data_IF_068070951838
#
_entry.id   IF_068070951838
#
_cell.length_a   1.000
_cell.length_b   1.000
_cell.length_c   1.000
_cell.angle_alpha   90.00
_cell.angle_beta   90.00
_cell.angle_gamma   90.00
#
_symmetry.space_group_name_H-M   'P 1'
#
loop_
_entity.id
_entity.type
_entity.pdbx_description
1 polymer ?
#
# COMPACT_ATOMS: atom_id res chain seq x y z
N UNK A 1 -78.09 85.39 53.95
CA UNK A 1 -79.11 84.74 55.60
C UNK A 1 -79.58 83.15 54.35
N UNK A 2 -78.90 81.92 54.99
CA UNK A 2 -79.32 81.69 56.66
C UNK A 2 -77.88 80.81 56.33
N UNK A 3 -77.37 80.82 57.71
CA UNK A 3 -76.54 79.57 58.48
C UNK A 3 -77.42 78.78 59.33
N UNK A 4 -76.70 77.04 59.00
CA UNK A 4 -76.73 76.57 60.31
C UNK A 4 -76.93 75.25 60.33
N UNK A 5 -76.10 74.57 60.90
CA UNK A 5 -76.54 72.92 62.08
C UNK A 5 -77.33 71.67 60.74
N UNK A 6 -76.45 70.83 60.76
CA UNK A 6 -76.00 69.75 61.98
C UNK A 6 -75.21 68.94 61.91
N UNK A 7 -74.95 69.05 63.06
CA UNK A 7 -73.82 68.34 64.07
C UNK A 7 -74.30 66.64 64.01
N UNK A 8 -73.17 65.54 63.98
CA UNK A 8 -73.70 64.64 64.99
C UNK A 8 -74.11 63.43 63.80
N UNK A 9 -73.27 62.61 63.43
CA UNK A 9 -73.18 61.23 63.50
C UNK A 9 -71.81 60.46 63.08
N UNK A 10 -71.75 60.26 65.11
CA UNK A 10 -70.58 59.33 65.18
C UNK A 10 -71.04 58.03 64.94
N UNK A 11 -70.08 57.88 64.21
CA UNK A 11 -69.98 55.86 64.66
C UNK A 11 -70.55 55.13 63.48
N UNK A 12 -70.24 55.42 62.12
CA UNK A 12 -70.13 54.12 60.85
C UNK A 12 -68.34 54.02 60.56
N UNK A 13 -68.27 52.24 61.15
CA UNK A 13 -67.07 51.86 60.91
C UNK A 13 -67.04 51.58 59.68
N UNK A 14 -65.77 52.64 59.03
CA UNK A 14 -65.90 51.84 57.58
C UNK A 14 -65.25 50.54 57.26
N UNK A 15 -66.26 49.78 56.74
CA UNK A 15 -65.97 48.41 56.62
C UNK A 15 -65.17 48.92 55.03
N UNK A 16 -63.86 48.78 55.37
CA UNK A 16 -63.02 48.64 53.76
C UNK A 16 -63.02 46.99 53.36
N UNK A 17 -64.14 46.87 52.39
CA UNK A 17 -64.44 45.74 51.73
C UNK A 17 -62.86 44.62 51.32
N UNK A 18 -62.80 43.62 52.23
CA UNK A 18 -61.83 43.04 51.73
C UNK A 18 -61.66 42.32 49.85
N UNK A 19 -60.41 42.03 49.32
CA UNK A 19 -60.35 42.04 48.64
C UNK A 19 -60.37 40.25 47.94
N UNK A 20 -60.31 39.82 48.84
CA UNK A 20 -60.31 38.29 49.01
C UNK A 20 -60.95 37.81 50.63
N UNK A 21 -61.86 36.74 50.66
CA UNK A 21 -62.58 36.29 51.70
C UNK A 21 -62.65 34.63 51.60
N UNK A 22 -62.78 34.33 53.19
CA UNK A 22 -62.57 32.62 52.75
C UNK A 22 -64.02 31.92 52.75
N UNK A 23 -64.86 32.72 53.47
CA UNK A 23 -66.37 32.42 53.60
C UNK A 23 -67.42 33.62 53.25
N UNK A 24 -68.34 32.98 52.95
CA UNK A 24 -69.33 34.29 52.04
C UNK A 24 -70.16 34.79 53.83
N UNK A 25 -70.19 34.04 55.04
CA UNK A 25 -70.56 34.61 56.35
C UNK A 25 -70.26 35.91 56.83
N UNK A 26 -68.59 35.87 56.58
CA UNK A 26 -68.04 37.53 56.87
C UNK A 26 -67.95 38.59 56.37
N UNK A 27 -68.93 38.32 55.49
CA UNK A 27 -69.74 39.85 54.76
C UNK A 27 -71.40 39.94 54.99
N UNK A 28 -71.89 41.38 55.29
CA UNK A 28 -72.82 41.41 55.57
C UNK A 28 -73.62 40.72 53.83
N UNK A 29 -74.98 40.22 53.94
CA UNK A 29 -75.90 39.55 52.99
C UNK A 29 -76.13 40.30 52.14
N UNK A 30 -75.98 41.57 51.83
CA UNK A 30 -76.43 42.66 50.92
C UNK A 30 -75.08 42.62 50.28
N UNK A 31 -74.02 42.66 50.72
CA UNK A 31 -72.90 42.72 49.96
C UNK A 31 -72.42 41.13 49.40
N UNK A 32 -72.68 39.98 49.89
CA UNK A 32 -71.99 38.76 49.18
C UNK A 32 -72.68 38.87 47.42
N UNK A 33 -73.52 39.46 47.17
CA UNK A 33 -73.59 39.48 45.14
C UNK A 33 -72.32 40.16 44.81
N UNK A 34 -71.73 40.73 45.33
CA UNK A 34 -70.58 41.73 44.82
C UNK A 34 -69.27 40.49 44.85
N UNK A 35 -69.24 39.39 45.39
CA UNK A 35 -67.45 38.43 45.73
C UNK A 35 -68.19 37.17 44.47
N UNK A 36 -67.40 37.06 43.75
CA UNK A 36 -67.37 35.93 43.01
C UNK A 36 -66.48 34.89 43.45
N UNK A 37 -66.55 33.35 43.40
CA UNK A 37 -65.94 32.51 43.42
C UNK A 37 -64.38 32.38 42.55
N UNK A 38 -63.24 32.52 43.28
CA UNK A 38 -61.97 32.22 42.58
C UNK A 38 -61.37 31.67 43.47
N UNK A 39 -60.76 30.25 43.42
CA UNK A 39 -59.60 29.07 43.73
C UNK A 39 -60.62 28.60 44.87
N UNK A 40 -60.02 28.35 46.33
CA UNK A 40 -60.33 27.79 47.39
C UNK A 40 -61.36 29.33 48.61
N UNK A 41 -61.81 30.38 47.82
CA UNK A 41 -62.37 31.48 48.70
C UNK A 41 -63.17 32.33 47.50
N UNK A 42 -63.36 33.40 47.83
CA UNK A 42 -64.50 34.07 46.98
C UNK A 42 -63.77 36.00 46.78
N UNK A 43 -63.79 36.54 45.78
CA UNK A 43 -63.08 37.73 45.51
C UNK A 43 -63.76 38.59 45.14
N UNK A 44 -63.53 39.99 45.71
CA UNK A 44 -64.86 41.02 45.72
C UNK A 44 -64.50 41.12 44.08
N UNK A 45 -65.70 41.18 43.01
CA UNK A 45 -65.74 41.22 41.31
C UNK A 45 -66.23 43.12 41.39
N UNK A 46 -64.97 43.58 41.74
CA UNK A 46 -64.71 45.24 41.14
C UNK A 46 -64.49 45.16 39.09
N UNK A 47 -65.71 45.79 39.33
CA UNK A 47 -65.51 46.33 37.37
C UNK A 47 -63.89 46.76 36.67
N UNK A 48 -63.34 46.25 36.02
CA UNK A 48 -62.11 46.78 35.50
C UNK A 48 -61.04 46.05 36.11
N UNK A 49 -60.97 44.53 37.59
CA UNK A 49 -59.94 44.37 37.50
C UNK A 49 -59.10 43.25 37.05
N UNK A 50 -59.68 42.75 35.98
CA UNK A 50 -59.70 41.92 34.54
C UNK A 50 -58.52 43.06 33.75
N UNK A 51 -58.78 44.23 33.86
CA UNK A 51 -57.67 45.15 32.88
C UNK A 51 -56.88 45.65 33.63
N UNK A 52 -56.75 45.66 35.47
CA UNK A 52 -55.82 46.31 36.27
C UNK A 52 -54.68 45.41 36.09
N UNK A 53 -55.14 43.90 36.03
CA UNK A 53 -54.04 42.35 36.37
C UNK A 53 -53.74 42.41 35.08
N UNK A 54 -53.92 42.50 33.77
CA UNK A 54 -53.42 42.67 32.42
C UNK A 54 -52.49 43.63 32.07
N UNK A 55 -52.92 44.78 32.69
CA UNK A 55 -52.03 46.00 32.82
C UNK A 55 -50.58 45.86 33.80
N UNK A 56 -50.92 45.06 34.88
CA UNK A 56 -50.06 44.99 35.96
C UNK A 56 -48.64 43.64 35.09
N UNK A 57 -49.53 42.83 34.05
CA UNK A 57 -48.72 41.96 33.65
C UNK A 57 -47.83 42.40 32.49
N UNK A 58 -48.38 43.35 31.72
CA UNK A 58 -47.62 44.09 30.92
C UNK A 58 -46.96 45.24 31.45
N UNK A 59 -47.43 45.55 32.37
CA UNK A 59 -46.21 46.70 33.15
C UNK A 59 -44.50 46.10 33.68
N UNK A 60 -45.16 44.86 33.88
CA UNK A 60 -44.08 43.71 34.76
C UNK A 60 -43.20 42.88 33.70
N UNK A 61 -43.61 42.90 31.94
CA UNK A 61 -43.06 42.53 31.28
C UNK A 61 -41.81 43.49 30.60
N UNK A 62 -42.62 44.81 30.75
CA UNK A 62 -41.93 46.01 29.87
C UNK A 62 -40.63 46.23 30.95
N UNK A 63 -40.76 46.19 32.37
CA UNK A 63 -40.31 46.06 33.18
C UNK A 63 -39.13 44.88 33.31
N UNK A 64 -39.34 44.04 33.52
CA UNK A 64 -38.56 42.73 33.14
C UNK A 64 -37.62 42.91 31.76
N UNK A 65 -38.29 43.32 30.66
CA UNK A 65 -37.45 43.49 29.36
C UNK A 65 -36.68 44.62 29.57
N UNK A 66 -36.91 45.76 30.11
CA UNK A 66 -36.06 46.97 30.18
C UNK A 66 -34.80 46.99 31.09
N UNK A 67 -34.99 46.29 31.91
CA UNK A 67 -34.03 45.80 32.82
C UNK A 67 -33.11 44.74 31.89
N UNK A 68 -33.44 43.47 31.52
CA UNK A 68 -32.54 42.74 30.78
C UNK A 68 -32.13 43.90 29.54
N UNK A 69 -32.43 44.83 28.51
CA UNK A 69 -31.91 45.46 27.98
C UNK A 69 -30.67 46.39 28.49
N UNK A 70 -31.06 46.97 29.64
CA UNK A 70 -30.16 47.78 30.65
C UNK A 70 -28.61 46.97 30.81
N UNK A 71 -29.14 45.59 31.39
CA UNK A 71 -27.79 44.70 31.50
C UNK A 71 -27.87 44.25 30.21
N UNK A 72 -27.91 44.02 29.18
CA UNK A 72 -27.38 44.05 27.46
C UNK A 72 -26.56 45.24 26.99
N UNK A 73 -26.98 46.15 27.35
CA UNK A 73 -26.00 47.50 27.34
C UNK A 73 -25.04 47.83 27.97
N UNK A 74 -24.56 47.53 29.27
CA UNK A 74 -23.98 47.61 30.25
C UNK A 74 -23.03 46.44 30.08
N UNK A 75 -23.43 45.11 29.26
CA UNK A 75 -22.24 44.31 29.43
C UNK A 75 -22.03 45.01 28.05
N UNK A 76 -22.27 45.34 26.85
CA UNK A 76 -22.01 45.92 25.66
C UNK A 76 -21.15 46.77 25.96
N UNK A 77 -21.25 47.51 26.59
CA UNK A 77 -20.62 48.96 27.03
C UNK A 77 -19.41 48.71 28.12
N UNK A 78 -19.58 47.80 29.16
CA UNK A 78 -18.52 47.37 29.85
C UNK A 78 -17.41 46.44 29.31
N UNK A 79 -17.61 45.12 27.74
CA UNK A 79 -16.96 44.68 26.88
C UNK A 79 -16.41 45.88 26.33
N UNK A 80 -16.67 47.25 26.00
CA UNK A 80 -16.05 48.09 25.29
C UNK A 80 -15.51 49.36 25.80
N UNK A 81 -15.91 49.23 26.87
CA UNK A 81 -14.62 50.31 28.62
C UNK A 81 -13.51 50.60 27.84
N UNK A 82 -12.93 49.97 27.67
CA UNK A 82 -11.45 49.77 27.10
C UNK A 82 -10.95 50.49 25.93
N UNK A 83 -11.90 50.55 25.07
CA UNK A 83 -11.95 51.23 23.09
C UNK A 83 -12.53 52.57 23.65
N UNK A 84 -11.75 53.86 23.96
CA UNK A 84 -12.59 55.04 24.34
C UNK A 84 -13.49 55.48 23.02
N UNK A 85 -12.68 55.03 21.34
CA UNK A 85 -13.09 55.85 19.82
C UNK A 85 -13.45 54.67 19.22
N UNK A 86 -13.97 53.25 19.07
CA UNK A 86 -14.09 52.87 18.24
C UNK A 86 -15.43 52.82 17.51
N UNK A 87 -15.04 54.01 16.15
CA UNK A 87 -15.86 54.33 14.77
C UNK A 87 -16.38 52.65 14.30
N UNK A 88 -17.55 52.51 13.96
CA UNK A 88 -17.88 51.31 13.24
C UNK A 88 -17.27 51.01 11.71
N UNK A 89 -17.10 51.93 11.53
CA UNK A 89 -16.20 51.63 9.89
C UNK A 89 -14.88 51.68 9.78
N UNK A 90 -13.84 51.81 10.71
CA UNK A 90 -12.44 50.96 11.31
C UNK A 90 -12.93 49.52 11.41
N UNK A 91 -13.50 49.21 12.42
CA UNK A 91 -14.47 47.38 12.52
C UNK A 91 -14.51 46.96 11.37
N UNK A 92 -15.24 47.41 10.56
CA UNK A 92 -15.35 47.03 9.11
C UNK A 92 -13.91 46.64 8.14
N UNK A 93 -13.22 47.63 8.38
CA UNK A 93 -12.26 47.56 7.50
C UNK A 93 -11.11 47.14 8.58
N UNK A 94 -10.89 47.04 9.62
CA UNK A 94 -10.21 46.01 9.94
C UNK A 94 -10.82 44.91 9.80
N UNK A 95 -11.78 44.08 9.71
CA UNK A 95 -11.84 42.90 9.83
C UNK A 95 -11.81 42.29 8.20
N UNK A 96 -12.71 43.09 7.31
CA UNK A 96 -12.01 42.93 5.77
C UNK A 96 -10.06 42.99 5.41
N UNK A 97 -9.32 43.75 5.97
CA UNK A 97 -7.51 43.87 6.25
C UNK A 97 -7.60 42.61 6.01
N UNK A 98 -8.83 41.60 7.79
CA UNK A 98 -7.63 40.55 8.27
C UNK A 98 -7.98 39.81 8.03
N UNK A 99 -9.32 40.08 6.92
CA UNK A 99 -9.74 38.87 5.83
C UNK A 99 -8.68 38.32 4.48
N UNK A 100 -8.68 39.64 4.23
CA UNK A 100 -7.64 40.09 2.62
C UNK A 100 -6.36 39.44 3.07
N UNK A 101 -6.07 39.41 4.29
CA UNK A 101 -4.10 38.98 5.09
C UNK A 101 -5.14 37.30 5.65
N UNK A 102 -5.43 36.74 5.79
CA UNK A 102 -5.76 35.33 5.70
C UNK A 102 -5.74 34.46 4.53
N UNK A 103 -6.16 35.20 3.38
CA UNK A 103 -6.70 35.05 2.11
C UNK A 103 -5.31 34.92 1.53
N UNK A 104 -4.65 35.71 1.65
CA UNK A 104 -3.03 35.69 1.32
C UNK A 104 -2.24 35.10 1.86
N UNK A 105 -1.98 35.20 3.31
CA UNK A 105 -0.93 33.86 3.77
C UNK A 105 -1.88 32.70 3.49
N UNK A 106 -2.69 32.20 3.04
CA UNK A 106 -3.58 30.90 2.36
C UNK A 106 -2.83 30.84 1.49
N UNK A 107 -1.65 30.53 0.77
CA UNK A 107 -1.33 29.90 -0.58
C UNK A 107 -2.24 29.43 -0.56
N UNK A 108 -3.15 29.93 -1.91
CA UNK A 108 -4.65 29.46 -2.14
C UNK A 108 -4.91 27.68 -2.27
N UNK A 109 -5.52 27.31 -1.40
CA UNK A 109 -5.51 25.47 -1.28
C UNK A 109 -5.28 24.69 -2.32
N UNK A 110 -5.98 25.37 -3.22
CA UNK A 110 -6.34 24.17 -4.57
C UNK A 110 -4.88 24.50 -5.35
N UNK A 111 -3.69 25.45 -5.33
CA UNK A 111 -2.78 25.73 -6.16
C UNK A 111 -1.76 24.72 -5.35
N UNK A 112 -1.90 24.49 -3.85
CA UNK A 112 -0.60 23.60 -3.10
C UNK A 112 -1.54 21.97 -3.13
N UNK A 113 -2.83 21.95 -2.99
CA UNK A 113 -3.41 20.47 -3.58
C UNK A 113 -2.65 20.29 -4.65
N UNK A 114 -2.62 21.11 -6.06
CA UNK A 114 -2.22 21.17 -7.45
C UNK A 114 -0.79 20.87 -7.34
N UNK A 115 0.00 21.68 -6.53
CA UNK A 115 1.18 20.98 -6.37
C UNK A 115 1.65 19.55 -5.63
N UNK A 116 0.89 19.03 -4.70
CA UNK A 116 1.31 18.13 -3.82
C UNK A 116 0.61 17.06 -5.03
N UNK A 117 -0.42 17.19 -5.48
CA UNK A 117 -0.88 16.29 -6.35
C UNK A 117 0.12 15.87 -7.71
N UNK A 118 0.81 16.98 -7.88
CA UNK A 118 1.82 16.85 -9.34
C UNK A 118 3.15 16.10 -8.49
N UNK A 119 3.59 16.43 -7.54
CA UNK A 119 4.21 15.90 -6.66
C UNK A 119 4.02 14.18 -6.33
N UNK A 120 3.22 13.76 -5.85
CA UNK A 120 2.32 12.57 -5.71
C UNK A 120 3.14 12.04 -6.85
N UNK A 121 1.98 12.37 -8.30
CA UNK A 121 2.36 11.42 -9.15
C UNK A 121 3.67 11.64 -9.92
N UNK A 122 4.43 12.23 -9.57
CA UNK A 122 5.88 12.39 -10.01
C UNK A 122 6.32 11.43 -9.20
N UNK A 123 6.19 11.45 -8.06
CA UNK A 123 6.87 10.11 -7.02
C UNK A 123 6.38 8.79 -7.52
N UNK A 124 5.24 8.92 -7.56
CA UNK A 124 4.60 7.56 -7.86
C UNK A 124 4.93 6.91 -9.33
N UNK A 125 5.16 7.62 -10.25
CA UNK A 125 5.95 7.92 -11.58
C UNK A 125 7.46 6.93 -11.24
N UNK A 126 8.00 7.37 -10.75
CA UNK A 126 9.21 7.27 -10.30
C UNK A 126 9.66 6.19 -9.40
N UNK A 127 8.80 5.53 -8.05
CA UNK A 127 8.45 4.19 -7.54
C UNK A 127 8.49 3.35 -8.88
N UNK A 128 6.87 3.29 -9.70
CA UNK A 128 6.64 2.49 -10.84
C UNK A 128 7.68 2.35 -11.24
N UNK A 129 8.81 3.09 -11.78
CA UNK A 129 9.78 2.76 -12.85
C UNK A 129 11.06 1.93 -12.48
N UNK A 130 11.21 2.46 -11.13
CA UNK A 130 12.00 1.87 -10.26
C UNK A 130 11.47 0.23 -10.05
N UNK A 131 10.08 -0.09 -9.80
CA UNK A 131 9.65 -1.37 -9.57
C UNK A 131 9.46 -1.92 -10.71
N UNK A 132 9.44 -1.50 -11.53
CA UNK A 132 9.16 -1.77 -12.78
C UNK A 132 10.89 -2.82 -13.21
N UNK A 133 11.71 -1.66 -13.18
CA UNK A 133 13.24 -2.07 -13.22
C UNK A 133 13.45 -3.19 -12.75
N UNK A 134 13.42 -3.49 -11.42
CA UNK A 134 13.57 -4.07 -10.30
C UNK A 134 13.21 -5.24 -10.54
N UNK A 135 11.82 -5.53 -10.91
CA UNK A 135 11.16 -6.93 -11.89
C UNK A 135 12.24 -6.85 -12.56
N UNK A 136 12.09 -6.23 -13.56
CA UNK A 136 12.98 -6.79 -14.78
C UNK A 136 14.24 -7.31 -14.75
N UNK A 137 14.56 -6.73 -13.68
CA UNK A 137 16.67 -7.07 -13.12
C UNK A 137 16.09 -8.59 -12.61
N UNK A 138 14.98 -8.65 -11.67
CA UNK A 138 14.57 -9.42 -10.88
C UNK A 138 14.65 -11.76 -12.07
N UNK A 139 13.61 -10.62 -13.40
CA UNK A 139 13.19 -11.58 -13.96
C UNK A 139 14.10 -12.24 -15.04
N UNK A 140 14.82 -11.19 -15.36
CA UNK A 140 16.46 -11.54 -16.15
C UNK A 140 17.65 -12.59 -15.31
N UNK A 141 17.81 -11.80 -13.83
CA UNK A 141 18.59 -12.61 -13.36
C UNK A 141 18.41 -14.30 -12.72
N UNK A 142 16.72 -14.15 -12.43
CA UNK A 142 16.02 -15.45 -12.62
C UNK A 142 16.06 -16.25 -13.30
N UNK A 143 16.57 -15.95 -14.77
CA UNK A 143 16.18 -16.52 -15.90
C UNK A 143 17.74 -17.02 -16.46
N UNK A 144 18.67 -16.26 -16.15
CA UNK A 144 20.19 -16.81 -16.68
C UNK A 144 19.98 -17.86 -15.10
N UNK A 145 20.07 -17.79 -14.31
CA UNK A 145 20.26 -18.96 -12.77
C UNK A 145 20.09 -20.08 -13.19
N UNK A 146 18.39 -19.94 -13.75
CA UNK A 146 17.84 -21.42 -14.65
C UNK A 146 18.56 -21.50 -15.51
N UNK A 147 18.72 -21.22 -16.17
CA UNK A 147 19.96 -21.28 -17.62
C UNK A 147 21.03 -22.18 -17.26
N UNK A 148 21.94 -21.27 -16.20
CA UNK A 148 23.13 -21.78 -15.57
C UNK A 148 23.33 -22.75 -14.92
N UNK A 149 22.02 -23.17 -13.99
CA UNK A 149 21.74 -24.39 -13.31
C UNK A 149 21.58 -25.31 -14.37
N UNK A 150 20.65 -25.26 -15.48
CA UNK A 150 20.20 -26.57 -16.21
C UNK A 150 21.56 -26.66 -17.08
N UNK A 151 22.43 -25.81 -17.61
CA UNK A 151 23.66 -25.80 -18.13
C UNK A 151 24.90 -26.71 -17.80
N UNK A 152 25.14 -26.31 -16.07
CA UNK A 152 26.03 -26.91 -15.28
C UNK A 152 25.51 -28.61 -14.99
N UNK A 153 23.95 -28.72 -14.76
CA UNK A 153 23.87 -30.17 -14.59
C UNK A 153 23.38 -31.26 -15.53
N UNK A 154 23.31 -30.36 -16.36
CA UNK A 154 22.79 -31.31 -17.96
C UNK A 154 24.63 -31.77 -18.45
N UNK A 155 25.52 -30.25 -18.19
CA UNK A 155 26.65 -30.86 -19.23
C UNK A 155 27.67 -32.08 -18.55
N UNK A 156 27.52 -31.97 -16.81
CA UNK A 156 27.88 -32.47 -15.48
C UNK A 156 27.34 -34.29 -16.01
N UNK A 157 26.18 -34.33 -16.39
CA UNK A 157 25.87 -35.30 -16.91
C UNK A 157 25.71 -36.02 -18.31
N UNK A 158 25.85 -35.78 -19.40
CA UNK A 158 26.40 -35.30 -20.31
C UNK A 158 27.49 -36.08 -20.34
N UNK A 159 28.48 -35.46 -19.66
CA UNK A 159 29.78 -36.21 -19.45
C UNK A 159 30.24 -37.46 -18.86
N UNK A 160 28.74 -38.16 -17.95
CA UNK A 160 29.18 -39.32 -17.51
C UNK A 160 28.15 -40.47 -18.42
N UNK A 161 27.74 -40.15 -19.41
CA UNK A 161 26.55 -41.02 -20.25
C UNK A 161 27.51 -40.97 -21.67
N UNK A 162 28.04 -39.80 -22.02
CA UNK A 162 28.72 -40.37 -23.54
C UNK A 162 29.95 -39.21 -23.74
N UNK A 163 30.67 -38.98 -24.91
CA UNK A 163 31.53 -37.86 -24.91
C UNK A 163 30.51 -37.34 -26.06
N UNK A 164 30.55 -35.96 -26.11
CA UNK A 164 29.79 -35.28 -27.04
C UNK A 164 30.68 -35.05 -28.09
N UNK A 165 29.59 -35.27 -29.52
CA UNK A 165 30.68 -34.54 -30.79
C UNK A 165 30.74 -32.80 -30.66
N UNK A 166 32.14 -32.41 -31.50
CA UNK A 166 32.43 -31.32 -31.21
C UNK A 166 31.56 -30.38 -31.97
N UNK A 167 31.06 -28.96 -30.95
CA UNK A 167 30.15 -28.19 -31.75
C UNK A 167 28.70 -28.85 -30.80
N UNK A 168 28.51 -30.04 -30.58
CA UNK A 168 26.83 -30.51 -30.67
C UNK A 168 26.71 -29.83 -28.65
N UNK A 169 27.16 -29.58 -28.04
CA UNK A 169 27.19 -29.18 -26.70
C UNK A 169 25.82 -27.99 -26.78
N UNK A 170 26.33 -26.80 -27.80
CA UNK A 170 25.13 -25.80 -27.72
C UNK A 170 23.93 -25.83 -27.79
N UNK A 171 24.54 -26.98 -28.80
CA UNK A 171 22.54 -27.42 -29.85
C UNK A 171 21.85 -28.38 -28.38
N UNK A 172 22.34 -28.84 -27.63
CA UNK A 172 22.12 -30.19 -26.88
C UNK A 172 21.34 -28.89 -25.46
N UNK A 173 22.53 -28.25 -25.10
CA UNK A 173 22.15 -27.06 -24.27
C UNK A 173 20.65 -26.46 -23.95
N UNK A 174 21.03 -25.96 -25.51
CA UNK A 174 19.78 -25.62 -25.95
C UNK A 174 18.37 -25.97 -26.26
N UNK A 175 18.69 -27.57 -26.31
CA UNK A 175 16.85 -28.40 -26.45
C UNK A 175 16.93 -28.86 -24.76
N UNK A 176 17.75 -28.71 -24.09
CA UNK A 176 17.35 -28.89 -22.52
C UNK A 176 16.72 -27.19 -21.85
N UNK A 177 17.20 -26.18 -22.28
CA UNK A 177 16.60 -25.03 -22.28
C UNK A 177 15.14 -24.79 -22.79
N UNK A 178 14.77 -25.42 -23.48
CA UNK A 178 13.43 -25.65 -24.59
C UNK A 178 13.03 -26.40 -23.21
N UNK A 179 13.09 -27.65 -23.21
CA UNK A 179 12.17 -28.63 -22.65
C UNK A 179 12.43 -28.68 -21.17
N UNK A 180 13.23 -27.64 -19.91
CA UNK A 180 13.55 -28.09 -19.01
C UNK A 180 13.45 -26.78 -18.38
N UNK A 181 13.01 -27.02 -17.18
CA UNK A 181 12.43 -25.41 -15.98
C UNK A 181 13.08 -25.60 -15.00
N UNK A 182 13.93 -24.82 -14.05
CA UNK A 182 14.13 -24.78 -12.75
C UNK A 182 13.47 -24.39 -11.70
N UNK A 183 12.90 -24.92 -11.02
CA UNK A 183 11.56 -24.69 -9.93
C UNK A 183 11.98 -25.32 -8.31
N UNK A 184 12.22 -24.84 -7.45
CA UNK A 184 12.52 -25.36 -6.10
C UNK A 184 13.90 -25.94 -6.08
N UNK A 185 15.03 -25.48 -7.10
CA UNK A 185 16.23 -26.23 -6.82
C UNK A 185 16.02 -27.42 -7.68
N UNK A 186 14.91 -28.12 -8.53
CA UNK A 186 14.80 -28.90 -9.21
C UNK A 186 14.42 -28.78 -10.89
N UNK A 187 14.92 -29.65 -11.23
CA UNK A 187 14.69 -29.76 -13.36
C UNK A 187 13.75 -30.10 -12.86
N UNK A 188 12.12 -30.06 -13.80
CA UNK A 188 11.20 -30.10 -14.03
C UNK A 188 11.22 -29.89 -15.35
N UNK A 189 10.43 -31.22 -16.39
CA UNK A 189 9.90 -31.03 -17.82
C UNK A 189 8.69 -29.87 -17.69
N UNK A 190 9.21 -29.15 -18.95
CA UNK A 190 8.08 -27.65 -19.06
C UNK A 190 6.70 -28.47 -19.80
N UNK A 191 6.94 -29.61 -20.31
CA UNK A 191 5.50 -30.15 -21.01
C UNK A 191 4.59 -31.01 -20.09
N UNK A 192 5.77 -31.51 -19.22
CA UNK A 192 4.67 -32.69 -18.03
C UNK A 192 4.75 -32.19 -16.82
N UNK A 193 5.50 -30.97 -16.27
CA UNK A 193 5.42 -30.21 -14.98
C UNK A 193 6.16 -31.73 -13.90
N UNK A 194 6.58 -32.90 -14.32
CA UNK A 194 7.99 -33.44 -13.89
C UNK A 194 8.81 -33.15 -13.19
N UNK A 195 9.58 -33.82 -12.72
CA UNK A 195 10.23 -33.91 -11.81
C UNK A 195 11.64 -34.44 -12.66
N UNK A 196 12.61 -34.08 -13.24
CA UNK A 196 13.62 -35.00 -14.27
C UNK A 196 14.75 -35.22 -13.34
N UNK A 197 15.24 -36.80 -13.33
CA UNK A 197 16.51 -36.71 -13.35
C UNK A 197 17.22 -36.55 -14.28
N UNK A 198 18.80 -35.69 -14.35
CA UNK A 198 19.94 -34.81 -15.30
C UNK A 198 20.17 -36.72 -16.09
N UNK A 199 20.64 -37.58 -15.53
CA UNK A 199 21.54 -38.54 -15.73
C UNK A 199 20.10 -39.43 -16.85
N UNK A 200 18.89 -39.54 -16.28
CA UNK A 200 17.54 -39.96 -17.27
C UNK A 200 17.71 -39.07 -18.49
N UNK A 201 17.16 -38.22 -18.27
CA UNK A 201 17.50 -37.25 -19.34
C UNK A 201 18.45 -37.01 -20.24
N UNK A 202 20.13 -37.42 -20.06
CA UNK A 202 21.13 -37.55 -20.86
C UNK A 202 20.73 -38.91 -21.92
N UNK A 203 20.73 -40.00 -21.04
CA UNK A 203 20.32 -41.28 -21.21
C UNK A 203 19.42 -41.42 -22.19
N UNK A 204 18.23 -40.98 -22.16
CA UNK A 204 17.51 -40.40 -23.31
C UNK A 204 17.47 -39.91 -24.42
N UNK A 205 18.66 -38.76 -23.93
CA UNK A 205 19.57 -37.85 -25.02
C UNK A 205 19.95 -39.04 -26.54
N UNK A 206 20.84 -39.69 -25.55
CA UNK A 206 21.69 -40.97 -26.36
C UNK A 206 20.71 -41.87 -26.95
N UNK A 207 19.58 -42.50 -26.51
CA UNK A 207 18.73 -43.03 -27.18
C UNK A 207 18.27 -42.53 -28.20
N UNK A 208 17.82 -41.44 -28.49
CA UNK A 208 17.42 -40.77 -29.26
C UNK A 208 17.69 -39.76 -30.25
N UNK A 209 18.91 -39.57 -29.85
CA UNK A 209 20.07 -38.66 -30.48
C UNK A 209 21.31 -39.39 -30.35
N UNK A 210 21.75 -40.17 -31.09
CA UNK A 210 23.08 -40.99 -30.92
C UNK A 210 23.74 -40.20 -31.24
N UNK A 211 23.39 -39.20 -33.07
CA UNK A 211 24.37 -38.20 -33.90
C UNK A 211 25.17 -37.32 -32.81
N UNK A 212 24.41 -36.88 -31.55
CA UNK A 212 24.83 -35.96 -31.16
C UNK A 212 26.21 -35.96 -29.93
N UNK A 213 26.79 -37.74 -30.07
CA UNK A 213 27.22 -37.82 -29.57
C UNK A 213 28.83 -38.96 -30.13
N UNK A 214 29.96 -38.96 -29.85
CA UNK A 214 30.78 -39.78 -30.32
C UNK A 214 30.25 -41.79 -30.23
N UNK A 215 30.39 -42.00 -31.49
CA UNK A 215 30.35 -43.62 -31.28
C UNK A 215 31.47 -44.17 -30.60
N UNK A 216 31.20 -44.79 -29.63
CA UNK A 216 32.28 -45.24 -28.94
C UNK A 216 32.95 -46.13 -29.85
N UNK A 217 33.98 -45.86 -30.29
CA UNK A 217 35.59 -46.94 -31.45
C UNK A 217 35.76 -46.83 -29.97
N UNK A 218 35.07 -47.89 -29.01
CA UNK A 218 35.92 -48.79 -28.32
C UNK A 218 36.97 -49.41 -29.20
N UNK A 219 38.42 -49.63 -28.66
CA UNK A 219 39.30 -49.78 -29.44
C UNK A 219 39.14 -50.31 -30.77
N UNK A 220 38.35 -50.16 -31.87
CA UNK A 220 38.67 -50.64 -33.21
C UNK A 220 40.32 -50.19 -33.27
N UNK A 221 40.86 -50.66 -32.32
CA UNK A 221 42.64 -51.59 -33.14
C UNK A 221 42.21 -52.30 -34.59
N UNK A 222 41.69 -51.58 -35.45
CA UNK A 222 42.35 -51.50 -36.82
C UNK A 222 43.49 -52.72 -36.05
N UNK A 223 43.21 -54.06 -36.65
CA UNK A 223 44.52 -54.83 -36.35
C UNK A 223 45.50 -53.93 -36.91
N UNK A 224 46.53 -53.30 -36.23
CA UNK A 224 47.86 -53.78 -36.57
C UNK A 224 47.80 -55.12 -35.82
N UNK A 225 48.00 -55.56 -37.27
CA UNK A 225 48.86 -57.54 -36.87
C UNK A 225 49.92 -56.56 -36.50
N UNK A 226 49.87 -57.28 -35.44
CA UNK A 226 51.18 -57.63 -34.47
C UNK A 226 52.14 -58.15 -35.80
N UNK A 227 53.04 -57.00 -35.96
CA UNK A 227 54.15 -57.23 -37.17
C UNK A 227 54.87 -58.58 -36.28
N UNK A 228 54.28 -59.79 -36.13
CA UNK A 228 55.62 -60.96 -35.93
C UNK A 228 56.70 -60.16 -36.23
N UNK A 229 57.53 -60.04 -35.81
CA UNK A 229 59.01 -59.46 -35.66
C UNK A 229 59.84 -60.16 -36.77
N UNK A 230 59.33 -60.20 -38.33
CA UNK A 230 59.55 -60.90 -39.17
C UNK A 230 60.93 -60.81 -39.43
N UNK A 231 61.81 -61.61 -39.09
CA UNK A 231 63.37 -61.36 -39.59
C UNK A 231 63.44 -61.05 -40.84
N UNK A 232 63.69 -59.95 -41.73
CA UNK A 232 63.54 -59.44 -42.91
C UNK A 232 64.62 -59.70 -43.57
N UNK A 233 65.84 -60.60 -43.11
CA UNK A 233 66.55 -61.41 -43.43
C UNK A 233 66.27 -62.93 -43.77
N UNK A 234 65.14 -63.34 -42.77
CA UNK A 234 65.47 -64.82 -43.09
C UNK A 234 64.81 -65.38 -44.66
N UNK A 235 64.90 -66.73 -45.14
CA UNK A 235 64.40 -66.83 -46.31
C UNK A 235 63.57 -66.76 -46.81
N UNK A 236 62.68 -67.16 -45.82
CA UNK A 236 60.99 -66.88 -45.91
C UNK A 236 60.19 -65.67 -46.29
N UNK A 237 61.19 -64.69 -45.46
CA UNK A 237 60.87 -63.28 -45.74
C UNK A 237 61.43 -62.02 -45.99
N UNK A 238 61.99 -62.40 -46.85
CA UNK A 238 63.15 -61.51 -47.10
C UNK A 238 62.83 -60.58 -47.67
N UNK A 239 63.17 -59.03 -47.40
CA UNK A 239 62.77 -57.69 -47.93
C UNK A 239 63.68 -56.73 -47.85
N UNK A 240 64.06 -56.38 -49.21
CA UNK A 240 65.52 -55.40 -49.57
C UNK A 240 65.15 -54.22 -48.96
N UNK A 241 64.03 -53.53 -49.01
CA UNK A 241 63.72 -52.13 -48.38
C UNK A 241 63.46 -52.38 -46.96
N UNK A 242 62.91 -53.25 -46.23
CA UNK A 242 62.92 -52.91 -44.74
C UNK A 242 64.87 -53.63 -44.55
N UNK A 243 65.49 -54.11 -45.03
CA UNK A 243 66.91 -54.11 -44.49
C UNK A 243 67.60 -53.22 -44.66
N UNK A 244 67.27 -52.34 -46.08
CA UNK A 244 67.80 -50.92 -45.98
C UNK A 244 67.53 -50.01 -44.75
N UNK A 245 66.16 -49.79 -44.28
CA UNK A 245 65.43 -49.12 -43.19
C UNK A 245 65.97 -49.80 -42.28
N UNK A 246 65.55 -50.74 -41.96
CA UNK A 246 66.53 -51.31 -40.56
C UNK A 246 68.16 -50.48 -40.45
N UNK A 247 69.38 -50.82 -41.37
CA UNK A 247 70.45 -50.43 -41.27
C UNK A 247 70.59 -48.93 -41.17
N UNK A 248 69.62 -48.63 -41.97
CA UNK A 248 69.66 -47.23 -41.49
C UNK A 248 69.49 -46.26 -39.94
N UNK A 249 68.17 -47.26 -39.48
CA UNK A 249 67.43 -46.71 -38.42
C UNK A 249 68.28 -47.50 -37.38
N UNK A 250 68.76 -48.38 -37.28
CA UNK A 250 69.48 -48.94 -36.67
C UNK A 250 70.18 -50.42 -36.53
N UNK A 251 71.81 -50.38 -37.25
CA UNK A 251 72.99 -50.95 -38.12
C UNK A 251 72.97 -52.20 -36.86
N UNK A 252 72.91 -52.04 -35.42
CA UNK A 252 73.34 -52.85 -34.95
C UNK A 252 72.24 -54.36 -34.67
N UNK A 253 71.21 -53.66 -34.88
CA UNK A 253 70.01 -54.82 -34.82
C UNK A 253 70.06 -55.27 -36.14
N UNK A 254 70.48 -54.90 -37.18
CA UNK A 254 70.63 -55.31 -38.66
C UNK A 254 71.31 -56.49 -38.72
N UNK A 255 72.44 -56.30 -37.93
CA UNK A 255 73.90 -57.22 -37.59
C UNK A 255 72.73 -58.15 -37.36
N UNK A 256 72.48 -58.17 -36.06
CA UNK A 256 72.01 -59.20 -35.14
C UNK A 256 71.38 -60.51 -35.82
N UNK A 257 70.05 -59.49 -36.61
CA UNK A 257 69.12 -60.21 -37.48
C UNK A 257 69.57 -61.21 -38.14
N UNK A 258 70.74 -60.52 -39.19
CA UNK A 258 71.29 -61.00 -40.30
C UNK A 258 72.31 -62.22 -39.91
N UNK A 259 72.76 -62.22 -38.82
CA UNK A 259 73.59 -63.62 -37.98
C UNK A 259 72.66 -64.45 -37.53
N UNK A 260 71.53 -64.22 -37.26
CA UNK A 260 70.62 -65.22 -36.47
C UNK A 260 70.16 -66.03 -37.98
N UNK A 261 69.98 -65.63 -39.36
CA UNK A 261 70.31 -66.51 -40.10
C UNK A 261 71.34 -66.95 -41.41
N UNK A 262 72.58 -66.75 -40.34
CA UNK A 262 73.68 -67.09 -41.09
C UNK A 262 74.56 -65.93 -42.17
N UNK A 263 73.95 -64.80 -42.08
CA UNK A 263 74.42 -63.47 -43.21
C UNK A 263 75.06 -62.91 -42.61
N UNK A 264 76.40 -62.43 -42.94
CA UNK A 264 77.07 -61.45 -42.35
C UNK A 264 76.99 -60.11 -43.30
N UNK A 265 76.69 -59.15 -42.56
CA UNK A 265 76.61 -57.79 -43.35
C UNK A 265 77.77 -56.90 -42.65
#
# INVERSE_FOLDING_TARGET
MFVSNAKNQKGKKRMALKTYINSLEEVDENLQNLYKPKGEGFALDVEGEQDRQALREKIKEFRDNNTRLQEQLEQVQGRYSDIEDLDPSDLKAAIEAHKQVKEKEMIPAVEMDKLMNQRLQAERKKYESELQETKSVAQKLQSEMSRMTIEKTISESLNKVGQLQKGALSDVLRRAQNEIEVKDERLIDKSTGLSIDPNDWANDLLKNSPFFFTPNTGANSRGSSETVKVNPFAKETLNLTHQAKLYQENPAEAKRLAAAVGISL
#
